data_IF_148918942254
#
_entry.id   IF_148918942254
#
_cell.length_a   1.000
_cell.length_b   1.000
_cell.length_c   1.000
_cell.angle_alpha   90.00
_cell.angle_beta   90.00
_cell.angle_gamma   90.00
#
_symmetry.space_group_name_H-M   'P 1'
#
loop_
_entity.id
_entity.type
_entity.pdbx_description
1 polymer ?
#
# COMPACT_ATOMS: atom_id res chain seq x y z
N UNK A 1 14.14 -10.43 26.27
CA UNK A 1 13.71 -9.50 24.51
C UNK A 1 14.55 -8.75 24.29
N UNK A 2 15.00 -9.08 22.70
CA UNK A 2 16.49 -8.13 22.21
C UNK A 2 15.38 -6.83 21.86
N UNK A 3 15.64 -5.35 22.20
CA UNK A 3 15.23 -4.63 21.79
C UNK A 3 14.82 -4.03 20.41
N UNK A 4 15.80 -4.99 19.72
CA UNK A 4 15.00 -4.46 18.07
C UNK A 4 14.11 -5.99 17.49
N UNK A 5 14.11 -6.85 18.37
CA UNK A 5 13.25 -7.99 18.01
C UNK A 5 11.40 -7.12 18.41
N UNK A 6 11.68 -6.01 19.54
CA UNK A 6 10.56 -5.96 20.03
C UNK A 6 9.87 -4.31 19.55
N UNK A 7 11.12 -3.64 18.65
CA UNK A 7 10.72 -2.80 17.99
C UNK A 7 10.39 -2.98 16.22
N UNK A 8 10.52 -4.15 15.42
CA UNK A 8 10.27 -5.08 14.42
C UNK A 8 8.89 -5.32 14.53
N UNK A 9 8.16 -6.11 15.87
CA UNK A 9 7.05 -6.55 16.15
C UNK A 9 6.21 -5.66 16.16
N UNK A 10 6.50 -4.49 16.94
CA UNK A 10 5.71 -3.43 17.33
C UNK A 10 5.48 -2.35 15.66
N UNK A 11 6.41 -1.98 14.87
CA UNK A 11 6.71 -1.81 13.16
C UNK A 11 5.61 -2.16 12.77
N UNK A 12 5.33 -3.85 12.51
CA UNK A 12 4.62 -4.60 11.82
C UNK A 12 3.01 -4.87 12.44
N UNK A 13 3.45 -4.62 13.51
CA UNK A 13 2.16 -4.52 14.15
C UNK A 13 1.13 -3.10 13.76
N UNK A 14 1.82 -2.01 14.01
CA UNK A 14 1.28 -0.89 13.38
C UNK A 14 0.93 -1.43 12.23
N UNK A 15 1.52 -1.17 11.03
CA UNK A 15 1.97 -1.41 9.60
C UNK A 15 0.57 -1.92 9.20
N UNK A 16 0.45 -3.09 9.80
CA UNK A 16 -0.46 -3.96 9.54
C UNK A 16 -2.11 -3.65 10.04
N UNK A 17 -2.03 -2.88 11.13
CA UNK A 17 -3.39 -2.34 11.27
C UNK A 17 -3.58 -1.59 10.65
N UNK A 18 -2.96 -0.25 10.47
CA UNK A 18 -3.12 0.61 9.24
C UNK A 18 -3.67 -0.02 8.03
N UNK A 19 -2.74 -1.01 7.48
CA UNK A 19 -3.21 -1.70 5.67
C UNK A 19 -4.49 -2.08 6.22
N UNK A 20 -5.08 -2.92 7.36
CA UNK A 20 -6.12 -3.53 7.21
C UNK A 20 -7.39 -2.48 7.32
N UNK A 21 -7.29 -1.25 8.41
CA UNK A 21 -8.23 -0.15 8.38
C UNK A 21 -8.31 0.48 6.77
N UNK A 22 -7.61 0.62 6.24
CA UNK A 22 -7.41 0.82 4.82
C UNK A 22 -7.95 0.36 4.04
N UNK A 23 -7.66 -0.94 3.79
CA UNK A 23 -8.47 -2.46 3.50
C UNK A 23 -9.85 -2.03 3.23
N UNK A 24 -10.24 -1.82 4.86
CA UNK A 24 -12.11 -2.33 4.90
C UNK A 24 -12.84 -0.94 4.88
N UNK A 25 -11.39 0.20 5.28
CA UNK A 25 -12.76 1.57 4.31
C UNK A 25 -12.39 1.85 2.82
N UNK A 26 -11.56 1.19 1.43
CA UNK A 26 -11.92 1.24 0.43
C UNK A 26 -13.45 0.16 0.50
N UNK A 27 -12.82 -0.83 0.97
CA UNK A 27 -14.17 -1.70 0.38
C UNK A 27 -15.73 -1.38 1.13
N UNK A 28 -16.02 -0.45 2.31
CA UNK A 28 -16.89 0.08 2.91
C UNK A 28 -17.36 1.15 1.82
N UNK A 29 -16.12 1.99 1.84
CA UNK A 29 -16.68 2.83 0.38
C UNK A 29 -17.17 2.69 -0.88
N UNK A 30 -16.75 1.87 -1.50
CA UNK A 30 -17.45 1.12 -2.52
C UNK A 30 -18.74 0.43 -2.63
N UNK A 31 -18.62 -0.22 -1.18
CA UNK A 31 -20.05 -0.86 -1.30
C UNK A 31 -20.95 -0.14 -0.75
N UNK A 32 -21.05 1.48 -1.07
CA UNK A 32 -21.91 2.34 -1.01
C UNK A 32 -22.02 2.28 0.52
N UNK A 33 -21.07 2.27 1.53
CA UNK A 33 -21.21 2.60 3.04
C UNK A 33 -21.07 4.55 3.21
N UNK A 34 -20.44 4.72 2.54
CA UNK A 34 -19.42 6.07 2.39
C UNK A 34 -19.37 6.57 1.17
N UNK A 35 -20.00 8.07 0.72
CA UNK A 35 -20.07 8.40 -0.73
C UNK A 35 -18.14 9.16 -1.40
N UNK A 36 -17.06 8.36 -0.02
CA UNK A 36 -15.99 8.55 -0.19
C UNK A 36 -15.61 9.49 -0.19
N UNK A 37 -14.10 9.84 0.36
CA UNK A 37 -13.34 11.26 1.17
C UNK A 37 -12.03 11.32 1.17
N UNK A 38 -11.83 12.83 0.90
CA UNK A 38 -10.16 13.26 0.61
C UNK A 38 -10.01 13.90 1.98
N UNK A 39 -8.78 13.31 2.06
CA UNK A 39 -8.10 14.19 3.83
C UNK A 39 -6.25 14.45 3.11
N UNK A 40 -6.52 15.73 3.12
CA UNK A 40 -5.11 16.31 2.62
C UNK A 40 -4.45 15.26 1.22
N UNK A 41 -3.66 14.51 1.08
CA UNK A 41 -2.94 13.70 0.01
C UNK A 41 -3.46 12.51 -0.07
N UNK A 42 -4.63 12.14 0.81
CA UNK A 42 -5.13 10.69 0.61
C UNK A 42 -6.81 11.43 0.14
N UNK A 43 -6.75 9.61 -0.72
CA UNK A 43 -8.66 9.68 -1.38
C UNK A 43 -8.91 8.53 -1.29
N UNK A 44 -10.26 8.19 -0.86
CA UNK A 44 -10.47 6.57 -0.85
C UNK A 44 -12.19 7.36 -1.88
N UNK A 45 -12.50 7.06 -3.31
CA UNK A 45 -13.63 7.40 -3.67
C UNK A 45 -14.30 6.33 -4.29
N UNK A 46 -14.36 5.31 -3.97
CA UNK A 46 -15.43 4.29 -4.08
C UNK A 46 -16.17 3.77 -5.51
N UNK A 47 -15.56 4.65 -6.79
CA UNK A 47 -16.25 4.24 -8.03
C UNK A 47 -15.58 3.25 -8.37
N UNK A 48 -14.44 3.00 -8.61
CA UNK A 48 -13.62 1.76 -9.58
C UNK A 48 -13.54 0.39 -8.84
N UNK A 49 -14.02 -0.59 -8.94
CA UNK A 49 -14.09 -2.15 -8.48
C UNK A 49 -12.81 -2.89 -8.41
N UNK A 50 -11.92 -2.56 -9.54
CA UNK A 50 -10.21 -2.92 -9.40
C UNK A 50 -9.65 -2.32 -8.21
N UNK A 51 -10.10 -0.91 -8.38
CA UNK A 51 -9.16 -0.09 -7.01
C UNK A 51 -9.51 -0.17 -5.58
N UNK A 52 -11.05 -0.28 -5.43
CA UNK A 52 -11.22 -0.34 -4.56
C UNK A 52 -11.95 -1.27 -3.59
N UNK A 53 -12.43 -2.22 -4.08
CA UNK A 53 -13.21 -3.73 -3.75
C UNK A 53 -11.82 -4.54 -3.57
N UNK A 54 -11.69 -4.87 -5.19
CA UNK A 54 -10.25 -5.70 -5.23
C UNK A 54 -9.29 -5.21 -4.34
N UNK A 55 -8.79 -4.04 -4.85
CA UNK A 55 -7.43 -3.49 -3.95
C UNK A 55 -7.64 -3.34 -2.44
N UNK A 56 -8.88 -2.96 -1.92
CA UNK A 56 -9.41 -3.16 -0.63
C UNK A 56 -9.04 -4.79 -0.07
N UNK A 57 -9.44 -5.29 -0.77
CA UNK A 57 -9.56 -7.10 -0.24
C UNK A 57 -8.21 -7.38 -0.25
N UNK A 58 -7.29 -6.99 -0.96
CA UNK A 58 -5.79 -7.07 -0.89
C UNK A 58 -4.90 -6.86 -0.27
N UNK A 59 -5.99 -5.26 0.34
CA UNK A 59 -4.92 -4.69 1.41
C UNK A 59 -5.21 -4.86 2.41
N UNK A 60 -6.60 -5.63 2.71
CA UNK A 60 -6.95 -6.39 4.42
C UNK A 60 -6.16 -7.60 4.31
N UNK A 61 -6.23 -8.38 3.57
CA UNK A 61 -5.28 -9.83 3.73
C UNK A 61 -3.90 -9.08 3.91
N UNK A 62 -3.49 -8.23 3.15
CA UNK A 62 -1.81 -7.84 3.71
C UNK A 62 -1.87 -7.26 5.30
N UNK A 63 -2.95 -6.28 5.30
CA UNK A 63 -2.68 -6.30 7.24
C UNK A 63 -3.21 -7.52 7.83
N UNK A 64 -3.69 -8.36 7.38
CA UNK A 64 -4.22 -9.85 8.06
C UNK A 64 -2.61 -10.52 8.36
N UNK A 65 -1.92 -10.16 7.32
CA UNK A 65 -0.97 -11.30 7.24
C UNK A 65 -0.03 -10.42 8.08
N UNK A 66 0.28 -9.51 7.82
CA UNK A 66 1.54 -8.48 9.04
C UNK A 66 0.80 -8.84 10.08
N UNK A 67 -0.23 -8.48 10.73
CA UNK A 67 -1.04 -8.86 12.04
C UNK A 67 -0.70 -10.76 12.75
N UNK A 68 -1.02 -11.26 11.90
CA UNK A 68 -0.76 -12.77 11.91
C UNK A 68 0.87 -12.93 12.12
N UNK A 69 2.18 -12.18 11.57
CA UNK A 69 3.38 -12.14 12.06
C UNK A 69 3.30 -12.37 13.64
N UNK A 70 2.62 -11.60 14.06
CA UNK A 70 2.47 -11.43 15.60
C UNK A 70 2.26 -12.30 16.74
N UNK A 71 1.87 -13.63 16.30
CA UNK A 71 0.88 -14.51 16.79
C UNK A 71 2.04 -15.89 16.94
N UNK A 72 3.43 -16.04 16.58
CA UNK A 72 4.12 -16.96 16.95
C UNK A 72 5.53 -16.39 17.73
N UNK A 73 6.02 -17.33 18.08
CA UNK A 73 7.80 -16.96 18.67
C UNK A 73 8.70 -17.42 17.38
N UNK A 74 9.27 -15.76 16.71
CA UNK A 74 10.43 -15.70 15.82
C UNK A 74 10.51 -16.88 14.67
N UNK A 75 9.63 -17.11 14.06
CA UNK A 75 10.17 -18.25 12.95
C UNK A 75 10.13 -17.48 11.66
N UNK A 76 10.62 -17.90 10.86
CA UNK A 76 10.65 -17.71 9.02
C UNK A 76 9.49 -17.71 8.49
N UNK A 77 8.61 -18.13 9.19
CA UNK A 77 7.03 -18.27 8.80
C UNK A 77 6.39 -17.19 9.16
N UNK A 78 6.86 -16.56 10.54
CA UNK A 78 6.21 -15.15 10.88
C UNK A 78 6.66 -13.77 9.70
N UNK A 79 7.60 -13.67 9.70
CA UNK A 79 8.51 -12.94 8.67
C UNK A 79 8.09 -13.53 7.21
N UNK A 80 8.00 -14.35 6.51
CA UNK A 80 7.00 -14.85 5.35
C UNK A 80 5.96 -14.32 5.58
N UNK A 81 4.92 -14.30 6.42
CA UNK A 81 4.04 -13.39 6.80
C UNK A 81 3.86 -11.90 6.59
N UNK A 82 4.86 -11.19 6.87
CA UNK A 82 5.36 -9.78 6.99
C UNK A 82 5.36 -9.63 5.26
N UNK A 83 6.54 -10.39 5.14
CA UNK A 83 6.99 -9.95 3.59
C UNK A 83 5.73 -10.09 2.59
N UNK A 84 4.64 -11.33 2.54
CA UNK A 84 3.73 -11.06 1.91
C UNK A 84 2.95 -10.35 2.00
N UNK A 85 2.66 -9.58 3.24
CA UNK A 85 1.71 -8.60 3.21
C UNK A 85 2.17 -7.17 2.82
N UNK A 86 3.80 -6.93 2.92
CA UNK A 86 4.50 -5.93 2.02
C UNK A 86 4.18 -6.05 0.20
N UNK A 87 4.42 -7.47 0.02
CA UNK A 87 4.17 -7.69 -0.82
C UNK A 87 2.55 -7.50 -1.88
N UNK A 88 1.32 -7.48 -0.90
CA UNK A 88 0.20 -7.63 -1.51
C UNK A 88 0.26 -5.74 -1.36
N UNK A 89 0.92 -4.90 -0.38
CA UNK A 89 0.35 -3.47 -0.75
C UNK A 89 1.38 -3.01 -1.78
N UNK A 90 2.26 -3.72 -2.49
CA UNK A 90 3.42 -2.92 -3.53
C UNK A 90 2.57 -3.81 -4.91
N UNK A 91 1.73 -4.81 -4.92
CA UNK A 91 1.34 -5.50 -6.13
C UNK A 91 -0.20 -3.77 -6.29
N UNK A 92 -1.07 -3.44 -5.28
CA UNK A 92 -1.49 -2.87 -5.33
C UNK A 92 -1.10 -0.99 -5.60
N UNK A 93 -0.12 -0.26 -5.13
CA UNK A 93 1.03 0.54 -5.31
C UNK A 93 1.36 0.33 -6.92
N UNK A 94 1.96 -0.60 -7.06
CA UNK A 94 2.39 -0.81 -8.02
C UNK A 94 1.16 -0.53 -9.82
N UNK A 95 0.53 -1.12 -9.73
CA UNK A 95 -0.74 -1.11 -10.43
C UNK A 95 -1.02 0.63 -10.58
N UNK A 96 -1.05 1.51 -9.27
CA UNK A 96 -1.87 2.39 -9.52
C UNK A 96 -0.37 3.72 -9.79
N UNK A 97 0.77 2.63 -9.80
CA UNK A 97 1.66 3.72 -10.25
C UNK A 97 2.06 3.72 -12.14
N UNK A 98 2.00 2.46 -12.27
CA UNK A 98 1.47 2.49 -13.31
C UNK A 98 0.19 2.58 -14.33
N UNK A 99 -0.73 2.89 -13.53
CA UNK A 99 -1.77 3.17 -14.45
C UNK A 99 -1.74 5.12 -14.28
N UNK A 100 -0.94 5.89 -13.57
CA UNK A 100 -0.37 7.12 -13.50
C UNK A 100 0.56 7.36 -14.37
N UNK A 101 1.48 6.43 -14.83
CA UNK A 101 2.47 6.51 -15.71
C UNK A 101 1.96 6.13 -17.11
N UNK A 102 0.84 5.19 -17.22
CA UNK A 102 0.28 5.46 -18.50
C UNK A 102 -0.72 6.74 -18.75
N UNK A 103 -1.32 6.59 -17.98
CA UNK A 103 -2.26 8.80 -18.45
C UNK A 103 -1.50 9.74 -18.44
N UNK A 104 -0.18 9.87 -17.54
CA UNK A 104 0.39 10.93 -17.84
C UNK A 104 1.12 10.92 -18.96
N UNK A 105 1.46 9.91 -19.76
CA UNK A 105 2.35 9.88 -21.09
C UNK A 105 1.13 10.90 -22.29
N UNK A 106 0.61 10.20 -22.45
CA UNK A 106 -0.53 11.27 -23.64
C UNK A 106 -0.46 12.60 -23.08
N UNK A 107 -1.16 13.37 -24.05
CA UNK A 107 -1.28 14.77 -23.62
C UNK A 107 -2.92 14.43 -24.01
N UNK A 108 -3.84 15.27 -23.03
CA UNK A 108 -5.16 14.81 -22.90
C UNK A 108 -5.88 15.21 -24.10
N UNK A 109 -7.16 14.74 -23.86
CA UNK A 109 -7.77 14.71 -25.29
C UNK A 109 -8.33 15.78 -25.92
N UNK A 110 -7.91 16.65 -25.36
CA UNK A 110 -8.50 18.00 -26.20
C UNK A 110 -7.27 19.05 -26.63
N UNK A 111 -5.83 18.03 -26.29
CA UNK A 111 -4.51 18.41 -26.75
C UNK A 111 -4.32 18.57 -28.11
N UNK A 112 -3.56 19.57 -28.87
CA UNK A 112 -3.06 18.89 -30.15
C UNK A 112 -2.31 18.44 -30.33
N UNK A 113 -1.29 17.90 -29.37
CA UNK A 113 -0.47 16.96 -29.17
C UNK A 113 -0.36 15.81 -28.67
N UNK A 114 0.08 14.90 -29.39
CA UNK A 114 0.12 13.34 -29.32
C UNK A 114 0.46 12.71 -27.54
N UNK A 115 2.08 13.41 -26.91
CA UNK A 115 2.44 13.52 -26.04
C UNK A 115 2.36 14.34 -25.30
N UNK A 116 2.40 14.41 -23.80
CA UNK A 116 2.43 15.41 -22.87
C UNK A 116 3.78 16.46 -22.66
N UNK A 117 3.59 17.22 -22.03
CA UNK A 117 4.63 18.51 -21.98
C UNK A 117 5.18 17.46 -20.83
N UNK A 118 6.48 17.86 -20.19
CA UNK A 118 7.16 17.38 -19.22
C UNK A 118 6.82 18.04 -17.83
N UNK A 119 6.36 19.31 -17.57
CA UNK A 119 5.22 19.57 -16.45
C UNK A 119 4.26 18.93 -15.91
N UNK A 120 3.03 18.55 -17.40
CA UNK A 120 2.02 18.12 -17.21
C UNK A 120 2.87 16.15 -16.79
N UNK A 121 3.52 15.80 -17.58
CA UNK A 121 3.93 14.28 -16.80
C UNK A 121 3.88 14.55 -15.60
N UNK A 122 4.95 15.73 -14.93
CA UNK A 122 4.88 15.45 -13.54
C UNK A 122 3.77 15.54 -12.52
N UNK A 123 2.94 16.53 -13.46
CA UNK A 123 2.22 16.90 -12.52
C UNK A 123 0.83 15.76 -12.31
N UNK A 124 0.96 14.76 -13.45
CA UNK A 124 -0.44 13.61 -13.32
C UNK A 124 0.46 12.48 -11.99
N UNK A 125 1.41 12.92 -11.47
CA UNK A 125 1.91 12.19 -10.33
C UNK A 125 1.65 12.73 -8.98
N UNK A 126 1.16 14.10 -9.37
CA UNK A 126 0.72 14.84 -7.75
C UNK A 126 -0.54 14.25 -6.85
N UNK A 127 -1.03 14.53 -6.06
CA UNK A 127 -2.14 13.91 -5.00
C UNK A 127 -3.32 14.31 -5.59
N UNK A 128 -4.28 13.62 -5.04
CA UNK A 128 -4.51 12.40 -4.69
C UNK A 128 -3.87 11.22 -4.69
N UNK A 129 -3.67 10.33 -3.43
CA UNK A 129 -2.87 9.02 -3.61
C UNK A 129 -4.22 8.51 -3.11
N UNK A 130 -3.81 6.42 -3.10
CA UNK A 130 -4.39 5.89 -2.61
C UNK A 130 -3.95 5.46 -1.63
N UNK A 131 -4.67 4.80 -0.42
CA UNK A 131 -3.88 4.03 0.83
C UNK A 131 -2.94 3.10 0.11
N UNK A 132 -2.82 2.04 -0.73
CA UNK A 132 -1.75 1.46 -1.30
C UNK A 132 -0.28 2.22 -1.54
N UNK A 133 -0.61 3.71 -1.79
CA UNK A 133 0.61 4.12 -2.56
C UNK A 133 1.08 4.96 -1.36
N UNK A 134 0.10 5.48 -0.64
CA UNK A 134 0.86 5.98 0.81
C UNK A 134 1.43 5.17 1.66
N UNK A 135 1.18 3.91 1.95
CA UNK A 135 1.91 2.79 2.72
C UNK A 135 2.83 2.44 2.34
N UNK A 136 2.98 2.19 0.51
CA UNK A 136 4.32 1.74 0.07
C UNK A 136 5.85 2.24 0.86
N UNK A 137 5.95 3.75 0.79
CA UNK A 137 7.46 4.19 1.49
C UNK A 137 7.49 3.71 2.69
N UNK A 138 6.42 3.02 4.02
CA UNK A 138 6.26 2.50 5.00
C UNK A 138 6.96 1.05 5.11
N UNK A 139 6.43 0.40 3.50
CA UNK A 139 6.77 -1.00 3.60
C UNK A 139 8.62 -1.23 3.81
N UNK A 140 8.95 -0.05 2.92
CA UNK A 140 10.68 0.35 2.96
C UNK A 140 11.09 -0.54 4.16
N UNK A 141 10.59 -0.02 5.45
CA UNK A 141 11.20 -0.47 6.86
C UNK A 141 10.93 -1.80 6.48
N UNK A 142 10.30 -2.78 6.36
CA UNK A 142 10.54 -4.31 6.28
C UNK A 142 11.53 -4.42 5.74
N UNK A 143 11.79 -3.87 4.31
CA UNK A 143 12.97 -4.08 3.28
C UNK A 143 14.31 -3.49 3.90
N UNK A 144 14.63 -2.94 4.71
CA UNK A 144 15.67 -2.58 6.02
C UNK A 144 16.07 -3.45 6.94
N UNK A 145 14.86 -3.92 7.36
CA UNK A 145 14.83 -5.09 8.63
C UNK A 145 15.27 -6.39 7.65
N UNK A 146 14.85 -6.56 6.39
CA UNK A 146 15.26 -7.67 5.28
C UNK A 146 16.36 -7.48 5.27
N UNK A 147 17.41 -6.89 4.71
CA UNK A 147 18.79 -6.56 4.63
C UNK A 147 19.58 -6.36 5.75
N UNK A 148 19.19 -5.84 7.02
CA UNK A 148 19.98 -5.52 7.69
C UNK A 148 20.10 -5.98 9.27
N UNK A 149 18.45 -7.12 8.89
CA UNK A 149 18.25 -8.40 9.85
C UNK A 149 19.02 -9.32 9.96
N UNK A 150 19.86 -9.78 10.41
CA UNK A 150 20.76 -10.79 11.30
C UNK A 150 19.39 -11.79 11.50
N UNK A 151 19.22 -12.97 10.18
CA UNK A 151 18.80 -14.17 10.43
C UNK A 151 19.81 -15.41 10.99
N UNK A 152 20.88 -14.50 11.41
CA UNK A 152 21.95 -15.57 12.34
C UNK A 152 21.23 -15.39 13.86
N UNK A 153 21.52 -16.54 14.60
CA UNK A 153 20.80 -17.20 15.81
C UNK A 153 19.26 -17.49 16.51
N UNK A 154 19.16 -18.40 15.49
CA UNK A 154 18.69 -19.53 16.89
C UNK A 154 19.04 -21.02 16.74
#
# INVERSE_FOLDING_TARGET
>A
MNRNSSMFTLYTGLLGLVTLAFGLADILVWAGASPGFSIGILEIAGGDFFRWAWGGAILVFGGLFMLGSLRGRGTMEQFGKTVLGAIMIWIIAGTDIFARLCESIPAGEEAPEFFNSVAGFVGGFAPPYSPAILLLPFTLGIVYFLFNGRFDEV
#
